data_IF_924740978824
#
_entry.id   IF_924740978824
#
_cell.length_a   1.000
_cell.length_b   1.000
_cell.length_c   1.000
_cell.angle_alpha   90.00
_cell.angle_beta   90.00
_cell.angle_gamma   90.00
#
_symmetry.space_group_name_H-M   'P 1'
#
loop_
_entity.id
_entity.type
_entity.pdbx_description
1 polymer ?
#
# COMPACT_ATOMS: atom_id res chain seq x y z
N UNK A 1 16.53 12.12 13.24
CA UNK A 1 15.18 11.91 12.06
C UNK A 1 14.35 11.23 13.12
N UNK A 2 12.76 11.23 12.58
CA UNK A 2 12.41 10.41 13.25
C UNK A 2 11.93 9.09 12.05
N UNK A 3 11.86 7.85 12.79
CA UNK A 3 11.51 6.59 12.17
C UNK A 3 10.29 6.55 11.74
N UNK A 4 9.91 6.64 10.40
CA UNK A 4 8.92 6.26 9.32
C UNK A 4 8.02 5.65 9.66
N UNK A 5 8.49 4.48 9.24
CA UNK A 5 8.38 2.98 8.69
C UNK A 5 9.08 2.00 9.75
N UNK A 6 8.43 1.25 10.60
CA UNK A 6 9.67 0.15 11.20
C UNK A 6 8.68 -1.38 11.30
N UNK A 7 9.14 -1.81 10.58
CA UNK A 7 8.67 -3.28 10.20
C UNK A 7 9.67 -4.42 11.39
N UNK A 8 8.75 -5.03 12.15
CA UNK A 8 9.61 -6.40 12.89
C UNK A 8 8.95 -7.50 12.96
N UNK A 9 9.85 -8.04 12.44
CA UNK A 9 9.42 -9.68 12.29
C UNK A 9 8.43 -10.54 11.54
N UNK A 10 8.42 -9.59 10.11
CA UNK A 10 6.82 -9.83 9.45
C UNK A 10 7.35 -10.75 8.63
N UNK A 11 6.23 -11.40 8.80
CA UNK A 11 5.74 -12.72 7.87
C UNK A 11 4.27 -12.74 7.41
N UNK A 12 4.44 -13.18 6.19
CA UNK A 12 2.89 -13.09 5.14
C UNK A 12 2.53 -14.57 4.62
N UNK A 13 1.33 -15.09 4.67
CA UNK A 13 1.26 -16.17 4.29
C UNK A 13 0.18 -16.27 3.55
N UNK A 14 -0.11 -17.23 2.39
CA UNK A 14 -1.24 -17.35 1.20
C UNK A 14 -1.81 -18.73 1.89
N UNK A 15 -3.37 -18.97 1.61
CA UNK A 15 -4.27 -20.45 1.45
C UNK A 15 -3.56 -20.67 0.18
N UNK A 16 -2.80 -22.09 -0.16
CA UNK A 16 -2.98 -23.01 -0.98
C UNK A 16 -3.63 -24.16 -0.85
N UNK A 17 -3.79 -24.81 -1.97
CA UNK A 17 -4.60 -26.05 -2.27
C UNK A 17 -4.05 -27.10 -1.51
N UNK A 18 -2.77 -27.06 -1.32
CA UNK A 18 -1.95 -28.27 -0.40
C UNK A 18 -1.75 -27.58 1.49
N UNK A 19 -2.50 -26.64 1.79
CA UNK A 19 -2.32 -25.82 3.03
C UNK A 19 -1.87 -24.23 2.46
N UNK A 20 -0.78 -24.17 3.45
CA UNK A 20 -0.62 -22.82 3.55
C UNK A 20 0.93 -22.55 2.59
N UNK A 21 1.12 -20.86 2.14
CA UNK A 21 2.11 -20.58 1.36
C UNK A 21 2.54 -19.76 2.19
N UNK A 22 3.85 -19.59 2.52
CA UNK A 22 4.88 -18.08 3.20
C UNK A 22 5.52 -17.61 2.36
N UNK A 23 5.31 -16.34 1.79
CA UNK A 23 5.58 -15.50 0.71
C UNK A 23 6.71 -15.09 1.48
N UNK A 24 6.30 -14.49 2.61
CA UNK A 24 7.53 -13.49 3.40
C UNK A 24 7.55 -14.21 4.94
N UNK A 25 9.13 -14.02 4.73
CA UNK A 25 9.58 -14.60 5.92
C UNK A 25 10.46 -14.14 6.79
N UNK A 26 9.79 -13.79 8.49
CA UNK A 26 10.88 -12.94 9.73
C UNK A 26 11.41 -11.62 8.43
N UNK A 27 11.05 -10.93 8.03
CA UNK A 27 11.46 -9.59 7.33
C UNK A 27 11.50 -8.36 8.38
N UNK A 28 12.34 -7.78 8.89
CA UNK A 28 12.69 -7.15 9.39
C UNK A 28 13.10 -5.44 8.93
N UNK A 29 13.01 -4.55 8.94
CA UNK A 29 13.60 -3.02 8.81
C UNK A 29 13.08 -1.74 9.15
N UNK A 30 13.72 -0.68 8.94
CA UNK A 30 13.30 0.82 9.51
C UNK A 30 13.82 1.37 8.17
N UNK A 31 13.02 2.77 8.07
CA UNK A 31 13.01 3.53 6.90
C UNK A 31 12.92 5.16 7.42
N UNK A 32 13.84 6.01 7.65
CA UNK A 32 13.61 7.39 8.23
C UNK A 32 13.10 8.27 7.48
N UNK A 33 12.85 9.66 8.06
CA UNK A 33 11.46 10.45 6.80
C UNK A 33 13.12 11.05 5.56
N UNK A 34 12.79 10.99 4.36
CA UNK A 34 14.10 11.60 3.44
C UNK A 34 14.54 10.23 3.18
N UNK A 35 14.91 9.13 4.10
CA UNK A 35 15.20 8.03 3.45
C UNK A 35 14.81 7.26 1.87
N UNK A 36 15.71 6.89 1.14
CA UNK A 36 15.48 5.71 0.14
C UNK A 36 15.81 4.50 0.11
N UNK A 37 15.03 3.43 0.72
CA UNK A 37 15.30 1.97 0.67
C UNK A 37 14.84 0.87 -0.34
N UNK A 38 15.95 0.42 -1.10
CA UNK A 38 15.78 -0.83 -2.45
C UNK A 38 15.37 -1.86 -1.79
N UNK A 39 14.69 -2.65 -2.29
CA UNK A 39 14.19 -3.87 -1.72
C UNK A 39 15.02 -5.26 -2.86
N UNK A 40 15.65 -5.93 -3.49
CA UNK A 40 16.07 -6.18 -4.21
C UNK A 40 16.53 -8.18 -4.19
N UNK A 41 16.27 -8.71 -4.92
CA UNK A 41 15.76 -10.02 -4.98
C UNK A 41 15.47 -10.63 -6.60
N UNK A 42 14.98 -12.11 -6.78
CA UNK A 42 14.97 -12.66 -7.71
C UNK A 42 13.26 -12.34 -7.98
N UNK A 43 12.99 -12.57 -9.43
CA UNK A 43 11.11 -12.79 -9.54
C UNK A 43 10.89 -13.78 -8.40
N UNK A 44 9.32 -13.23 -8.25
CA UNK A 44 9.03 -14.13 -7.02
C UNK A 44 9.39 -14.04 -5.83
N UNK A 45 10.15 -13.91 -4.94
CA UNK A 45 10.53 -13.68 -3.62
C UNK A 45 9.82 -12.94 -2.93
N UNK A 46 8.83 -12.37 -2.88
CA UNK A 46 8.15 -11.59 -2.03
C UNK A 46 8.09 -10.23 -2.09
N UNK A 47 8.98 -9.41 -2.95
CA UNK A 47 9.10 -8.32 -2.67
C UNK A 47 7.80 -7.50 -2.62
N UNK A 48 7.08 -7.95 -3.85
CA UNK A 48 5.63 -7.26 -4.08
C UNK A 48 4.80 -7.41 -3.18
N UNK A 49 4.89 -8.85 -2.32
CA UNK A 49 3.95 -8.92 -1.36
C UNK A 49 4.44 -7.79 -0.04
N UNK A 50 5.63 -7.99 -0.39
CA UNK A 50 5.84 -7.32 1.38
C UNK A 50 5.62 -5.52 1.43
N UNK A 51 5.60 -4.64 0.23
CA UNK A 51 5.10 -3.98 -0.31
C UNK A 51 3.40 -4.03 -0.27
N UNK A 52 2.91 -4.40 -0.46
CA UNK A 52 1.29 -4.84 -0.86
C UNK A 52 0.87 -5.02 0.57
N UNK A 53 1.56 -6.17 1.97
CA UNK A 53 1.19 -5.86 3.17
C UNK A 53 1.76 -4.78 3.51
N UNK A 54 2.44 -4.25 3.66
CA UNK A 54 2.59 -2.28 4.39
C UNK A 54 1.38 -1.67 3.51
N UNK A 55 0.67 -1.39 2.90
CA UNK A 55 -0.68 -0.75 2.67
C UNK A 55 -1.85 -1.78 2.66
N UNK A 56 -1.72 -2.97 3.43
CA UNK A 56 -2.93 -3.87 3.32
C UNK A 56 -3.69 -4.02 2.02
N UNK A 57 -2.88 -4.02 1.26
CA UNK A 57 -3.49 -4.71 -0.34
C UNK A 57 -2.96 -6.18 -0.37
N UNK A 58 -3.04 -6.86 0.54
CA UNK A 58 -3.06 -8.49 0.00
C UNK A 58 -5.06 -8.72 -0.40
N UNK A 59 -4.40 -9.82 -1.75
CA UNK A 59 -5.43 -10.65 -2.22
C UNK A 59 -6.19 -11.37 -0.73
N UNK A 60 -7.56 -11.54 -1.21
CA UNK A 60 -8.15 -12.55 0.24
C UNK A 60 -8.02 -13.29 0.59
N UNK A 61 -7.17 -14.25 -0.01
CA UNK A 61 -6.04 -15.36 0.01
C UNK A 61 -4.95 -15.10 1.25
N UNK A 62 -4.63 -13.59 1.69
CA UNK A 62 -3.21 -13.70 2.25
C UNK A 62 -3.67 -12.98 3.35
N UNK A 63 -2.46 -13.13 4.34
CA UNK A 63 -2.60 -12.32 5.24
C UNK A 63 -1.07 -11.76 6.26
N UNK A 64 -1.51 -11.30 6.83
CA UNK A 64 -0.05 -11.60 7.77
C UNK A 64 -0.06 -12.30 8.96
N UNK A 65 0.79 -12.89 8.55
CA UNK A 65 0.64 -14.38 10.19
C UNK A 65 1.75 -13.57 11.09
N UNK A 66 2.62 -12.63 10.92
CA UNK A 66 3.64 -12.10 12.08
C UNK A 66 4.12 -10.92 11.74
N UNK A 67 4.59 -10.46 13.31
CA UNK A 67 5.05 -9.13 13.20
C UNK A 67 3.91 -8.08 12.76
N UNK A 68 4.64 -6.97 13.10
CA UNK A 68 4.33 -5.58 13.25
C UNK A 68 4.81 -4.83 12.06
N UNK A 69 4.06 -3.67 12.17
CA UNK A 69 3.93 -2.60 11.03
C UNK A 69 3.63 -1.26 11.49
N UNK A 70 4.20 -0.51 11.72
CA UNK A 70 4.28 0.55 12.61
C UNK A 70 4.55 1.90 11.64
N UNK A 71 4.04 2.68 11.12
CA UNK A 71 4.02 3.79 11.20
C UNK A 71 3.94 4.83 11.65
N UNK A 72 4.99 6.11 11.77
CA UNK A 72 5.24 7.14 12.49
C UNK A 72 4.98 6.86 14.66
N UNK A 73 5.64 5.26 14.65
CA UNK A 73 5.25 4.82 16.24
C UNK A 73 4.11 4.18 16.04
N UNK A 74 2.61 4.25 15.45
CA UNK A 74 1.70 3.54 15.53
C UNK A 74 1.47 2.03 14.41
N UNK A 75 1.04 0.89 15.19
CA UNK A 75 1.22 -0.18 14.46
C UNK A 75 -0.20 0.01 13.84
N UNK A 76 -0.18 -0.36 12.21
CA UNK A 76 -0.75 -0.46 11.28
C UNK A 76 -1.53 -1.78 10.80
N UNK A 77 -1.00 -2.77 11.51
CA UNK A 77 -0.90 -4.09 11.19
C UNK A 77 -2.64 -4.63 11.45
N UNK A 78 -2.66 -4.22 13.01
CA UNK A 78 -4.16 -4.21 13.09
C UNK A 78 -5.43 -3.34 12.72
N UNK A 79 -4.97 -2.08 12.10
CA UNK A 79 -6.06 -1.33 11.77
C UNK A 79 -7.12 -2.09 11.31
N UNK A 80 -8.33 -1.35 10.59
CA UNK A 80 -9.60 -1.70 10.16
C UNK A 80 -9.41 -0.64 8.73
N UNK A 81 -9.83 -1.50 7.50
CA UNK A 81 -9.99 -0.95 6.55
C UNK A 81 -10.29 0.22 6.19
N UNK A 82 -11.22 0.78 6.55
CA UNK A 82 -11.64 1.67 6.89
C UNK A 82 -10.86 2.93 7.03
N UNK A 83 -9.98 2.96 8.43
CA UNK A 83 -8.42 3.47 8.97
C UNK A 83 -7.90 3.61 7.39
N UNK A 84 -7.45 2.42 7.20
CA UNK A 84 -6.40 2.39 6.29
C UNK A 84 -6.43 3.11 4.89
N UNK A 85 -8.21 2.98 4.21
CA UNK A 85 -8.45 3.56 3.30
C UNK A 85 -8.11 5.58 2.93
N UNK A 86 -7.84 5.96 4.68
CA UNK A 86 -7.45 7.27 4.81
C UNK A 86 -6.08 7.38 4.49
N UNK A 87 -5.60 6.53 5.47
CA UNK A 87 -4.13 6.94 4.75
C UNK A 87 -3.33 6.48 4.01
N UNK A 88 -3.93 5.76 2.75
CA UNK A 88 -3.66 5.65 0.95
C UNK A 88 -4.21 6.72 0.53
N UNK A 89 -3.08 7.03 -0.08
CA UNK A 89 -2.96 8.19 -1.30
C UNK A 89 -3.15 10.14 -0.19
N UNK A 90 -2.96 9.51 1.06
CA UNK A 90 -2.33 10.88 1.88
C UNK A 90 -1.18 10.69 2.62
N UNK A 91 -1.10 9.69 3.43
CA UNK A 91 0.23 9.03 3.91
C UNK A 91 1.34 8.02 2.85
N UNK A 92 0.70 7.38 2.57
CA UNK A 92 0.77 6.34 1.49
C UNK A 92 0.25 6.09 0.17
N UNK A 93 1.21 5.80 -0.91
CA UNK A 93 1.36 6.03 -2.41
C UNK A 93 1.79 4.60 -3.10
N UNK A 94 1.51 3.95 -3.83
CA UNK A 94 2.12 3.09 -4.73
C UNK A 94 2.03 2.99 -6.23
N UNK A 95 3.16 2.55 -6.98
CA UNK A 95 3.10 2.73 -8.51
C UNK A 95 3.47 1.31 -8.66
N UNK A 96 1.91 0.64 -9.48
CA UNK A 96 2.04 -0.66 -9.22
C UNK A 96 2.94 -0.92 -11.00
N UNK A 97 3.27 -2.21 -10.81
CA UNK A 97 4.88 -2.62 -12.10
C UNK A 97 3.34 -2.73 -13.42
N UNK A 98 2.70 -2.92 -13.42
CA UNK A 98 1.15 -2.93 -14.26
C UNK A 98 0.60 -1.87 -14.90
N UNK A 99 0.80 -0.67 -15.60
CA UNK A 99 0.01 0.37 -15.32
C UNK A 99 -1.52 0.80 -15.68
N UNK A 100 -1.44 -0.70 -16.73
CA UNK A 100 -2.42 -1.07 -17.67
C UNK A 100 -3.84 -1.37 -16.54
N UNK A 101 -3.38 -2.10 -15.21
CA UNK A 101 -4.65 -2.79 -15.14
C UNK A 101 -5.06 -2.01 -14.11
N UNK A 102 -4.37 -0.90 -13.48
CA UNK A 102 -4.20 0.39 -12.80
C UNK A 102 -5.53 0.98 -13.01
N UNK A 103 -6.19 0.97 -14.07
CA UNK A 103 -7.04 2.32 -14.59
C UNK A 103 -8.13 1.28 -15.07
N UNK A 104 -9.28 1.78 -14.62
CA UNK A 104 -10.52 1.50 -15.26
C UNK A 104 -10.75 1.77 -16.94
N UNK A 105 -10.13 0.90 -18.04
CA UNK A 105 -10.51 1.26 -19.36
C UNK A 105 -12.00 1.37 -19.93
N UNK A 106 -12.66 1.55 -18.92
CA UNK A 106 -14.27 1.96 -19.36
C UNK A 106 -14.83 3.37 -18.86
N UNK A 107 -14.20 3.97 -18.47
CA UNK A 107 -13.83 5.00 -17.47
C UNK A 107 -13.34 5.96 -18.02
N UNK A 108 -13.38 7.01 -18.55
CA UNK A 108 -12.74 8.20 -18.83
C UNK A 108 -11.68 8.74 -17.68
N UNK A 109 -10.35 8.93 -17.65
CA UNK A 109 -8.79 8.63 -17.07
C UNK A 109 -9.44 10.04 -15.97
N UNK A 110 -9.79 11.38 -16.72
CA UNK A 110 -10.00 12.10 -15.88
C UNK A 110 -11.13 12.02 -14.55
N UNK A 111 -11.52 11.35 -15.11
CA UNK A 111 -13.01 10.74 -13.90
C UNK A 111 -12.55 9.79 -12.93
N UNK A 112 -11.40 9.32 -12.92
CA UNK A 112 -10.59 8.51 -12.07
C UNK A 112 -9.92 9.45 -11.41
N UNK A 113 -9.24 10.32 -12.05
CA UNK A 113 -8.01 11.12 -11.44
C UNK A 113 -9.28 11.83 -10.29
N UNK A 114 -9.94 12.70 -10.99
CA UNK A 114 -10.97 13.67 -9.98
C UNK A 114 -11.60 12.86 -8.98
N UNK A 115 -11.50 11.16 -8.97
CA UNK A 115 -12.94 10.63 -8.03
C UNK A 115 -11.35 10.40 -6.75
N UNK A 116 -9.84 10.13 -7.31
CA UNK A 116 -8.83 9.78 -6.22
C UNK A 116 -8.94 11.49 -5.73
N UNK A 117 -8.84 12.59 -6.26
CA UNK A 117 -8.66 13.97 -5.80
C UNK A 117 -9.92 14.24 -4.37
N UNK A 118 -11.11 13.71 -4.94
CA UNK A 118 -12.73 13.71 -4.01
C UNK A 118 -12.60 13.15 -2.77
N UNK A 119 -12.26 11.77 -2.69
CA UNK A 119 -11.81 11.26 -1.61
C UNK A 119 -10.69 11.77 -0.70
N UNK A 120 -9.76 12.40 -1.00
CA UNK A 120 -8.74 12.94 -0.01
C UNK A 120 -9.46 14.64 0.34
N UNK A 121 -9.87 15.14 -0.75
CA UNK A 121 -10.08 16.64 -0.71
C UNK A 121 -11.58 16.75 -0.98
N UNK A 122 -12.40 16.91 0.25
CA UNK A 122 -13.97 16.73 0.33
C UNK A 122 -14.29 18.31 0.30
N UNK A 123 -13.49 19.10 0.93
CA UNK A 123 -14.08 20.65 0.48
C UNK A 123 -13.77 21.41 -0.80
N UNK A 124 -12.81 20.48 -2.03
CA UNK A 124 -12.61 20.92 -3.57
C UNK A 124 -13.98 21.44 -4.21
N UNK A 125 -14.52 22.10 -4.72
CA UNK A 125 -15.01 22.91 -5.74
C UNK A 125 -14.84 22.08 -7.19
N UNK A 126 -16.13 21.61 -7.52
CA UNK A 126 -15.80 21.27 -8.77
C UNK A 126 -14.69 21.66 -9.75
N UNK A 127 -14.98 22.53 -9.89
CA UNK A 127 -13.88 23.54 -10.90
C UNK A 127 -12.43 23.29 -10.41
N UNK A 128 -12.62 23.72 -9.01
CA UNK A 128 -10.51 23.01 -8.48
C UNK A 128 -10.23 21.78 -8.85
N UNK A 129 -11.29 20.86 -8.90
CA UNK A 129 -11.08 19.43 -9.08
C UNK A 129 -10.68 19.47 -10.90
N UNK A 130 -11.27 19.88 -11.32
CA UNK A 130 -10.75 19.81 -12.86
C UNK A 130 -9.78 20.43 -12.89
N UNK A 131 -9.37 21.21 -12.63
CA UNK A 131 -8.30 22.51 -12.32
C UNK A 131 -6.97 21.06 -12.34
N UNK A 132 -6.71 20.82 -11.33
CA UNK A 132 -6.03 19.62 -10.35
C UNK A 132 -5.83 18.30 -11.26
N UNK A 133 -6.49 17.99 -12.37
CA UNK A 133 -6.63 16.98 -13.24
C UNK A 133 -6.02 17.24 -14.56
N UNK A 134 -6.06 18.77 -14.74
CA UNK A 134 -5.05 18.64 -15.79
C UNK A 134 -3.64 19.07 -15.39
N UNK A 135 -3.36 19.49 -14.57
CA UNK A 135 -2.18 20.00 -14.03
C UNK A 135 -1.35 18.82 -13.85
#
# INVERSE_FOLDING_TARGET
MSELLNIEHLSVSFAAEEGKMEAVRDVSFSLKSGEVLAIVGESGCGKSVLCKSIMKLLPKNGWIEKGSIAVNGEDIAAYPEKKMQKLRGSMFSMVFQDPMSALDPTVRIGRQIAEAIRMHNRTLSREEIGRRVTE
#
